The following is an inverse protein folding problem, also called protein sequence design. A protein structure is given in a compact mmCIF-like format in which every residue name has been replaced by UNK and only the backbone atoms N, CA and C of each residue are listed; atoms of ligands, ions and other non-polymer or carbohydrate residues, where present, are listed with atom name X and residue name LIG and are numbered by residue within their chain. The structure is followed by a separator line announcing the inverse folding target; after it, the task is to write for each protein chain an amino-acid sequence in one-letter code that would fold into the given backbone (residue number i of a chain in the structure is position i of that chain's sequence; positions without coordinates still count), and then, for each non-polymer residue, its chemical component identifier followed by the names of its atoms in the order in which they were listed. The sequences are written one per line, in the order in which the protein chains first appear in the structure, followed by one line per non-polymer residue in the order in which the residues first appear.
data_IF_768482116577
#
_entry.id   IF_768482116577
#
_cell.length_a   1.000
_cell.length_b   1.000
_cell.length_c   1.000
_cell.angle_alpha   90.00
_cell.angle_beta   90.00
_cell.angle_gamma   90.00
#
_symmetry.space_group_name_H-M   'P 1'
#
loop_
_entity.id
_entity.type
_entity.pdbx_description
1 polymer ?
#
# COMPACT_ATOMS: atom_id res chain seq x y z
N UNK A 1 -22.76 14.55 -3.33
CA UNK A 1 -22.24 14.19 -1.42
C UNK A 1 -22.08 12.52 -2.50
N UNK A 2 -21.16 12.44 -2.62
CA UNK A 2 -20.94 10.85 -3.44
C UNK A 2 -20.45 10.39 -2.57
N UNK A 3 -20.77 9.00 -2.35
CA UNK A 3 -20.81 8.12 -0.81
C UNK A 3 -19.93 7.59 -1.05
N UNK A 4 -19.36 8.02 0.06
CA UNK A 4 -18.36 6.76 0.60
C UNK A 4 -18.16 5.59 0.32
N UNK A 5 -17.28 4.84 -0.86
CA UNK A 5 -17.63 4.11 -1.62
C UNK A 5 -17.59 2.65 -0.29
N UNK A 6 -18.29 1.21 -0.59
CA UNK A 6 -17.41 0.18 0.55
C UNK A 6 -16.42 0.10 0.34
N UNK A 7 -15.39 0.16 -0.31
CA UNK A 7 -14.03 0.24 -0.18
C UNK A 7 -13.13 1.23 0.42
N UNK A 8 -13.67 2.80 0.49
CA UNK A 8 -13.37 3.67 1.84
C UNK A 8 -13.65 2.94 2.88
N UNK A 9 -14.76 2.18 3.38
CA UNK A 9 -15.16 1.77 4.18
C UNK A 9 -14.62 0.77 4.47
N UNK A 10 -14.14 -0.21 3.65
CA UNK A 10 -12.72 -1.37 3.96
C UNK A 10 -11.43 -0.72 4.49
N UNK A 11 -11.16 0.00 3.52
CA UNK A 11 -10.39 0.77 4.45
C UNK A 11 -9.62 1.57 5.62
N UNK A 12 -11.07 2.19 5.71
CA UNK A 12 -11.41 2.30 7.52
C UNK A 12 -11.57 1.09 8.42
N UNK A 13 -12.28 0.15 7.88
CA UNK A 13 -11.85 -1.14 8.20
C UNK A 13 -10.75 -1.25 8.80
N UNK A 14 -9.62 -1.43 7.75
CA UNK A 14 -8.30 -2.27 8.03
C UNK A 14 -7.65 -0.82 8.60
N UNK A 15 -7.43 0.28 9.16
CA UNK A 15 -6.86 1.08 9.85
C UNK A 15 -7.64 0.91 11.40
N UNK A 16 -8.98 0.50 11.59
CA UNK A 16 -9.39 0.73 12.83
C UNK A 16 -9.19 -1.05 13.37
N UNK A 17 -8.58 -1.93 12.32
CA UNK A 17 -8.49 -3.22 12.97
C UNK A 17 -6.52 -3.12 13.10
N UNK A 18 -6.13 -2.02 12.45
CA UNK A 18 -4.85 -2.02 12.45
C UNK A 18 -4.94 -1.30 14.22
N UNK A 19 -5.69 -0.29 14.55
CA UNK A 19 -5.34 0.33 15.67
C UNK A 19 -5.99 -0.30 16.95
N UNK A 20 -6.94 -1.74 16.50
CA UNK A 20 -6.90 -2.63 17.58
C UNK A 20 -6.09 -3.35 17.94
N UNK A 21 -4.98 -3.64 17.08
CA UNK A 21 -3.92 -4.39 17.17
C UNK A 21 -3.00 -3.52 17.63
N UNK A 22 -2.62 -2.67 17.69
CA UNK A 22 -1.91 -1.69 18.00
C UNK A 22 -2.03 -1.36 19.42
N UNK A 23 -2.75 -1.26 20.36
CA UNK A 23 -3.41 -1.59 21.21
C UNK A 23 -3.03 -2.28 21.88
N UNK A 24 -2.98 -3.70 21.49
CA UNK A 24 -2.82 -4.67 22.44
C UNK A 24 -1.66 -5.06 22.77
N UNK A 25 -0.37 -4.93 22.21
CA UNK A 25 0.66 -5.85 22.50
C UNK A 25 1.83 -4.18 22.10
N UNK A 26 2.42 -3.51 21.53
CA UNK A 26 3.27 -2.84 21.11
C UNK A 26 4.91 -3.47 20.82
N UNK A 27 4.55 -4.63 20.45
CA UNK A 27 5.73 -5.45 20.42
C UNK A 27 5.94 -6.27 19.13
N UNK A 28 7.06 -6.62 19.16
CA UNK A 28 7.18 -6.98 17.34
C UNK A 28 6.36 -7.86 17.09
N UNK A 29 5.89 -8.94 17.28
CA UNK A 29 4.40 -9.49 16.64
C UNK A 29 3.40 -8.92 16.34
N UNK A 30 3.18 -7.64 17.03
CA UNK A 30 2.26 -6.38 16.49
C UNK A 30 2.79 -5.71 15.53
N UNK A 31 3.63 -5.42 15.49
CA UNK A 31 4.79 -4.63 14.43
C UNK A 31 4.62 -5.46 13.09
N UNK A 32 5.23 -6.71 13.02
CA UNK A 32 4.82 -7.42 11.92
C UNK A 32 3.92 -7.58 11.48
N UNK A 33 2.90 -7.49 11.91
CA UNK A 33 1.75 -8.17 11.92
C UNK A 33 0.76 -6.85 10.87
N UNK A 34 1.16 -5.97 11.60
CA UNK A 34 0.98 -4.39 10.44
C UNK A 34 1.77 -4.01 8.85
N UNK A 35 2.93 -4.63 9.31
CA UNK A 35 3.77 -4.82 8.37
C UNK A 35 2.93 -5.64 7.31
N UNK A 36 2.34 -6.80 7.89
CA UNK A 36 1.57 -7.38 6.68
C UNK A 36 0.43 -6.93 6.26
N UNK A 37 -0.16 -6.12 7.14
CA UNK A 37 -1.47 -5.81 6.12
C UNK A 37 -1.11 -4.61 5.55
N UNK A 38 -0.46 -3.86 6.10
CA UNK A 38 -0.25 -2.64 4.70
C UNK A 38 0.30 -2.91 4.01
N UNK A 39 1.55 -3.91 3.82
CA UNK A 39 1.88 -4.79 2.68
C UNK A 39 0.64 -5.11 1.45
N UNK A 40 -0.25 -6.21 2.37
CA UNK A 40 -1.48 -6.36 1.53
C UNK A 40 -2.19 -5.29 0.77
N UNK A 41 -2.50 -4.27 1.70
CA UNK A 41 -3.11 -3.36 1.75
C UNK A 41 -2.47 -2.05 0.43
N UNK A 42 -1.31 -2.12 0.23
CA UNK A 42 -0.40 -1.56 -0.56
C UNK A 42 -0.39 -1.94 -1.77
N UNK A 43 -0.24 -3.38 -1.99
CA UNK A 43 -0.36 -4.52 -3.51
C UNK A 43 -1.70 -4.26 -3.78
N UNK A 44 -3.17 -4.57 -3.19
CA UNK A 44 -4.42 -4.19 -3.73
C UNK A 44 -4.36 -3.00 -4.09
N UNK A 45 -4.36 -1.75 -3.27
CA UNK A 45 -4.28 -0.84 -4.19
C UNK A 45 -3.53 -0.71 -5.26
N UNK A 46 -2.49 -1.19 -5.71
CA UNK A 46 -1.90 -1.00 -6.95
C UNK A 46 -2.58 -1.51 -8.05
N UNK A 47 -2.94 -2.90 -7.82
CA UNK A 47 -3.57 -3.86 -8.45
C UNK A 47 -5.39 -2.76 -9.11
N UNK A 48 -5.57 -2.02 -8.14
CA UNK A 48 -7.13 -1.39 -8.33
C UNK A 48 -6.53 -0.14 -9.45
N UNK A 49 -5.37 0.23 -9.24
CA UNK A 49 -5.36 1.64 -10.22
C UNK A 49 -4.43 1.53 -11.11
N UNK A 50 -3.54 0.42 -11.28
CA UNK A 50 -3.42 -0.38 -12.77
C UNK A 50 -4.65 -0.89 -13.39
N UNK A 51 -5.67 -1.36 -12.50
CA UNK A 51 -7.01 -1.90 -13.32
C UNK A 51 -7.70 -0.21 -14.24
N UNK A 52 -7.63 0.86 -13.26
CA UNK A 52 -8.34 2.01 -13.60
C UNK A 52 -7.67 2.74 -14.73
N UNK A 53 -6.30 2.66 -14.07
CA UNK A 53 -5.73 3.43 -15.21
C UNK A 53 -5.30 2.59 -16.78
N UNK A 54 -5.64 1.31 -17.03
CA UNK A 54 -5.62 0.55 -17.92
C UNK A 54 -6.99 0.99 -18.48
N UNK A 55 -8.14 1.41 -18.06
CA UNK A 55 -9.43 1.43 -18.74
C UNK A 55 -9.41 3.35 -19.02
N UNK A 56 -8.56 3.75 -18.22
CA UNK A 56 -8.79 5.41 -18.79
C UNK A 56 -7.56 5.81 -19.36
N UNK A 57 -7.33 4.30 -20.17
CA UNK A 57 -6.22 4.48 -21.29
C UNK A 57 -6.56 4.11 -22.61
N UNK A 58 -7.94 3.11 -22.65
CA UNK A 58 -8.08 2.83 -23.50
C UNK A 58 -8.85 3.30 -24.96
N UNK A 59 -8.78 2.44 -25.98
CA UNK A 59 -9.01 3.06 -27.50
C UNK A 59 -10.54 4.05 -26.82
N UNK A 60 -10.18 5.32 -27.43
CA UNK A 60 -11.89 6.00 -27.04
C UNK A 60 -11.25 6.68 -25.67
N UNK A 61 -10.84 6.63 -24.95
CA UNK A 61 -10.94 7.53 -23.55
C UNK A 61 -9.45 8.42 -23.50
N UNK A 62 -9.72 9.45 -22.94
CA UNK A 62 -9.25 10.47 -23.24
C UNK A 62 -7.95 10.66 -21.46
N UNK A 63 -7.87 9.27 -20.88
CA UNK A 63 -6.78 9.14 -19.86
C UNK A 63 -5.53 9.54 -20.57
N UNK A 64 -4.41 10.08 -19.52
CA UNK A 64 -2.85 10.48 -19.58
C UNK A 64 -1.74 9.46 -19.02
N UNK A 65 -1.64 8.77 -20.10
CA UNK A 65 0.03 8.26 -19.43
C UNK A 65 0.40 8.60 -17.93
N UNK A 66 1.20 9.85 -18.07
CA UNK A 66 2.04 10.42 -17.29
C UNK A 66 1.23 10.08 -15.95
N UNK A 67 -0.26 10.58 -16.02
CA UNK A 67 -0.88 11.18 -14.73
C UNK A 67 -0.98 9.70 -14.05
N UNK A 68 -1.58 8.66 -14.96
CA UNK A 68 -1.85 7.37 -14.57
C UNK A 68 -0.53 6.51 -13.56
N UNK A 69 0.78 6.99 -14.12
CA UNK A 69 1.87 6.65 -13.93
C UNK A 69 1.87 7.42 -12.52
N UNK A 70 1.76 8.83 -12.19
CA UNK A 70 1.62 9.53 -11.00
C UNK A 70 0.99 9.12 -10.08
N UNK A 71 -0.19 8.35 -9.96
CA UNK A 71 -1.17 8.35 -8.88
C UNK A 71 -0.74 7.03 -8.75
N UNK A 72 0.08 5.60 -9.40
CA UNK A 72 0.78 4.37 -8.85
C UNK A 72 1.58 5.09 -8.21
N UNK A 73 2.86 6.11 -8.44
CA UNK A 73 3.88 6.20 -7.84
C UNK A 73 3.54 6.48 -6.20
N UNK A 74 2.60 7.89 -6.38
CA UNK A 74 2.18 8.35 -5.19
C UNK A 74 1.41 7.05 -4.12
N UNK A 75 0.47 6.64 -4.56
CA UNK A 75 0.29 5.49 -4.01
C UNK A 75 1.55 4.75 -2.99
N UNK A 76 2.38 4.48 -4.01
CA UNK A 76 3.82 3.32 -3.25
C UNK A 76 4.82 4.07 -2.58
N UNK A 77 4.45 5.82 -2.70
CA UNK A 77 5.46 6.12 -1.32
C UNK A 77 4.47 6.60 -0.42
N UNK A 78 3.64 6.59 -0.84
CA UNK A 78 2.78 6.73 0.59
C UNK A 78 2.77 5.51 1.71
N UNK A 79 2.68 4.45 0.90
CA UNK A 79 2.66 2.68 1.17
C UNK A 79 4.24 2.28 1.76
N UNK A 80 4.60 3.16 1.05
CA UNK A 80 6.45 2.84 1.37
C UNK A 80 7.02 3.49 2.78
N UNK A 81 6.18 4.49 3.06
CA UNK A 81 6.28 5.70 4.16
C UNK A 81 5.43 4.92 4.99
N UNK A 82 3.78 4.24 5.30
CA UNK A 82 3.45 3.93 6.49
C UNK A 82 4.38 2.54 6.79
N UNK A 83 4.86 1.75 5.28
CA UNK A 83 6.02 0.46 6.30
C UNK A 83 6.80 1.06 6.61
N UNK A 84 7.40 2.17 6.77
CA UNK A 84 8.87 2.48 7.30
C UNK A 84 8.44 3.07 9.11
N UNK A 85 7.10 3.86 9.43
CA UNK A 85 6.93 3.45 10.64
C UNK A 85 6.38 2.79 11.17
N UNK A 86 6.72 1.53 10.31
CA UNK A 86 5.95 0.58 11.30
C UNK A 86 7.41 -0.02 12.65
N UNK A 87 8.43 0.41 12.36
CA UNK A 87 9.64 0.60 12.76
C UNK A 87 9.24 1.51 14.53
N UNK A 88 8.29 2.46 14.79
CA UNK A 88 8.27 2.75 16.18
C UNK A 88 7.18 2.44 16.50
N UNK A 89 6.99 1.14 16.36
CA UNK A 89 5.43 0.15 17.04
C UNK A 89 6.04 -0.06 18.18
N UNK A 90 7.70 -0.96 17.94
CA UNK A 90 8.11 -1.42 19.44
C UNK A 90 8.58 -0.25 20.16
N UNK A 91 8.45 -0.87 21.61
CA UNK A 91 9.12 0.12 22.39
C UNK A 91 10.68 -0.67 22.41
N UNK A 92 11.50 0.69 22.55
CA UNK A 92 13.06 0.66 22.97
C UNK A 92 13.45 0.31 21.23
N UNK A 93 12.50 0.57 20.15
CA UNK A 93 13.07 0.12 18.92
C UNK A 93 12.79 -1.04 18.24
N UNK A 94 12.69 -0.95 16.71
CA UNK A 94 12.35 -2.26 15.95
C UNK A 94 13.48 -3.60 16.29
N UNK A 95 13.18 -4.25 16.38
CA UNK A 95 13.94 -5.43 16.08
C UNK A 95 14.48 -5.81 15.04
N UNK A 96 15.72 -6.71 14.80
CA UNK A 96 16.05 -7.17 13.57
C UNK A 96 15.28 -8.30 12.67
N UNK A 97 14.35 -8.98 13.13
CA UNK A 97 13.41 -9.32 12.66
C UNK A 97 12.42 -8.67 11.95
N UNK A 98 11.79 -7.66 12.57
CA UNK A 98 10.62 -6.74 12.23
C UNK A 98 11.70 -5.95 11.12
N UNK A 99 12.64 -5.19 11.57
CA UNK A 99 13.27 -4.53 10.40
C UNK A 99 13.90 -4.57 9.00
N UNK A 100 13.59 -6.60 9.39
CA UNK A 100 14.21 -7.64 8.05
C UNK A 100 12.62 -7.80 7.32
N UNK A 101 11.59 -7.60 7.89
CA UNK A 101 10.12 -7.64 7.60
C UNK A 101 9.25 -6.53 6.57
N UNK A 102 9.92 -4.97 7.41
CA UNK A 102 9.69 -3.92 6.70
C UNK A 102 10.70 -3.56 5.50
N UNK A 103 12.06 -4.20 5.28
CA UNK A 103 12.25 -3.84 4.07
C UNK A 103 12.40 -5.23 3.20
N UNK A 104 12.01 -6.10 3.83
CA UNK A 104 10.70 -7.08 2.66
C UNK A 104 10.11 -6.51 1.84
N UNK A 105 8.92 -5.83 3.02
CA UNK A 105 7.76 -5.62 2.61
C UNK A 105 7.99 -4.33 1.65
N UNK A 106 8.64 -3.31 1.86
CA UNK A 106 9.04 -2.47 1.26
C UNK A 106 9.44 -2.94 0.02
N UNK A 107 10.22 -4.02 -0.27
CA UNK A 107 10.80 -4.28 -1.51
C UNK A 107 9.59 -5.09 -2.51
N UNK A 108 8.54 -5.78 -2.01
CA UNK A 108 7.23 -6.38 -2.60
C UNK A 108 6.75 -5.13 -2.96
N UNK A 109 6.42 -3.94 -2.47
CA UNK A 109 5.72 -3.05 -3.06
C UNK A 109 6.66 -2.14 -4.22
N UNK A 110 7.71 -2.30 -3.60
CA UNK A 110 8.52 -2.26 -4.84
C UNK A 110 7.96 -2.85 -6.24
N UNK A 111 7.88 -3.74 -6.19
CA UNK A 111 8.26 -5.24 -7.28
C UNK A 111 6.51 -5.17 -7.90
N UNK A 112 5.41 -4.90 -6.85
CA UNK A 112 4.08 -4.34 -7.65
C UNK A 112 4.06 -3.20 -8.08
N UNK A 113 4.80 -2.22 -7.84
CA UNK A 113 4.20 -0.94 -8.29
C UNK A 113 5.66 -1.26 -9.86
N UNK A 114 6.95 -1.74 -9.90
CA UNK A 114 7.38 -1.91 -11.48
C UNK A 114 6.38 -2.93 -12.25
N UNK A 115 5.91 -3.57 -11.60
CA UNK A 115 4.77 -4.32 -12.37
C UNK A 115 3.70 -3.71 -13.12
N UNK A 116 3.27 -2.93 -12.48
CA UNK A 116 2.26 -1.90 -12.64
C UNK A 116 2.29 -1.13 -14.15
N UNK A 117 3.84 -0.99 -13.75
CA UNK A 117 3.88 0.88 -14.43
C UNK A 117 4.03 0.15 -16.04
N UNK A 118 5.01 -1.26 -15.87
CA UNK A 118 5.42 -1.86 -16.72
C UNK A 118 3.85 -2.08 -17.65
N UNK A 119 3.03 -2.94 -16.90
CA UNK A 119 1.59 -3.06 -17.53
C UNK A 119 1.06 -1.96 -18.21
N UNK A 120 0.98 -0.57 -17.41
CA UNK A 120 0.33 0.53 -18.43
C UNK A 120 1.06 0.92 -19.29
N UNK A 121 2.33 0.64 -19.32
CA UNK A 121 3.58 1.12 -20.41
C UNK A 121 3.53 0.31 -21.72
N UNK A 122 3.73 -0.83 -22.07
CA UNK A 122 2.98 -2.06 -22.45
C UNK A 122 2.19 -2.14 -23.86
N UNK A 123 1.52 -1.12 -24.67
CA UNK A 123 0.33 -1.25 -25.12
C UNK A 123 1.05 -0.57 -26.62
#
# INVERSE_FOLDING_TARGET
MDMVSADELRNVGVTARVSGLLLASADGDAARAIVNEVERAAVARLLTEQSLGTAALAPGAHGDLAHERDILETWAGWYDGALASAADIEVGGASAETTRAIADSRARVRTALQASLAALGGR
#
